data_IF_213046784099
#
_entry.id   IF_213046784099
#
_cell.length_a   1.000
_cell.length_b   1.000
_cell.length_c   1.000
_cell.angle_alpha   90.00
_cell.angle_beta   90.00
_cell.angle_gamma   90.00
#
_symmetry.space_group_name_H-M   'P 1'
#
loop_
_entity.id
_entity.type
_entity.pdbx_description
1 polymer ?
#
# COMPACT_ATOMS: atom_id res chain seq x y z
N UNK A 1 -1.45 13.79 -7.46
CA UNK A 1 -0.37 12.15 -7.52
C UNK A 1 -1.24 11.20 -7.48
N UNK A 2 -0.78 9.63 -8.09
CA UNK A 2 -1.59 8.37 -7.77
C UNK A 2 -0.44 7.69 -7.17
N UNK A 3 -0.57 6.58 -5.89
CA UNK A 3 0.42 5.61 -5.20
C UNK A 3 -0.22 4.27 -5.04
N UNK A 4 -0.07 3.91 -5.62
CA UNK A 4 -0.23 2.15 -4.93
C UNK A 4 0.80 2.07 -3.67
N UNK A 5 -0.44 1.00 -2.62
CA UNK A 5 0.63 0.84 -1.52
C UNK A 5 -0.38 -0.69 -1.15
N UNK A 6 1.31 -1.28 -1.01
CA UNK A 6 1.05 -2.54 -0.75
C UNK A 6 1.36 -3.35 0.62
N UNK A 7 0.16 -3.96 1.03
CA UNK A 7 -0.21 -4.77 2.59
C UNK A 7 0.67 -5.98 2.53
N UNK A 8 0.22 -6.61 1.13
CA UNK A 8 0.57 -8.11 0.88
C UNK A 8 0.90 -8.23 -0.26
N UNK A 9 2.54 -8.90 -0.58
CA UNK A 9 2.80 -8.89 -2.14
C UNK A 9 3.74 -10.40 -1.70
N UNK A 10 3.14 -11.72 -2.42
CA UNK A 10 3.89 -12.61 -2.99
C UNK A 10 5.42 -12.40 -3.56
N UNK A 11 6.16 -13.16 -2.79
CA UNK A 11 7.88 -13.15 -3.25
C UNK A 11 7.59 -13.69 -5.01
N UNK A 12 6.59 -13.54 -5.65
CA UNK A 12 6.34 -14.33 -7.11
C UNK A 12 6.94 -13.71 -8.09
N UNK A 13 8.18 -12.58 -8.17
CA UNK A 13 9.19 -12.32 -8.94
C UNK A 13 10.25 -12.20 -8.53
N UNK A 14 11.36 -12.32 -9.39
CA UNK A 14 12.93 -12.47 -8.31
C UNK A 14 13.19 -10.49 -8.35
N UNK A 15 13.89 -10.16 -7.39
CA UNK A 15 13.63 -8.89 -6.34
C UNK A 15 12.41 -8.84 -5.38
N UNK A 16 13.10 -8.58 -4.44
CA UNK A 16 12.53 -7.68 -3.23
C UNK A 16 10.93 -8.44 -2.94
N UNK A 17 10.48 -9.40 -1.93
CA UNK A 17 9.41 -9.71 -1.64
C UNK A 17 9.04 -8.44 -0.57
N UNK A 18 8.29 -7.97 -0.30
CA UNK A 18 7.78 -6.64 0.51
C UNK A 18 8.41 -6.83 1.52
N UNK A 19 9.17 -5.47 2.34
CA UNK A 19 9.98 -6.37 3.32
C UNK A 19 8.96 -6.39 4.53
N UNK A 20 10.22 -7.37 5.07
CA UNK A 20 9.06 -8.21 6.36
C UNK A 20 8.38 -7.21 7.58
N UNK A 21 8.11 -6.18 6.95
CA UNK A 21 7.37 -5.29 8.25
C UNK A 21 5.66 -6.35 8.19
N UNK A 22 5.39 -6.22 9.58
CA UNK A 22 4.50 -6.95 10.12
C UNK A 22 2.91 -6.07 9.93
N UNK A 23 2.11 -6.38 9.20
CA UNK A 23 0.87 -5.95 8.45
C UNK A 23 0.43 -4.60 9.33
N UNK A 24 0.76 -4.62 10.80
CA UNK A 24 0.06 -3.70 11.38
C UNK A 24 1.51 -2.43 11.15
N UNK A 25 2.42 -2.41 10.84
CA UNK A 25 3.06 -1.65 10.97
C UNK A 25 2.66 -0.63 9.21
N UNK A 26 2.53 -1.54 8.14
CA UNK A 26 2.12 -1.51 6.97
C UNK A 26 0.48 -0.44 7.34
N UNK A 27 -0.17 -0.95 8.05
CA UNK A 27 -1.32 -0.02 8.59
C UNK A 27 -1.36 1.34 9.06
N UNK A 28 -0.53 1.48 10.12
CA UNK A 28 0.23 2.46 10.54
C UNK A 28 0.82 3.63 9.83
N UNK A 29 1.48 2.91 9.01
CA UNK A 29 2.29 3.75 7.52
C UNK A 29 0.79 4.62 6.53
N UNK A 30 0.51 3.55 6.51
CA UNK A 30 -0.71 4.07 5.63
C UNK A 30 -2.10 4.76 6.58
N UNK A 31 -2.48 5.04 7.51
CA UNK A 31 -2.86 5.71 8.45
C UNK A 31 -2.23 7.47 8.32
N UNK A 32 -0.92 7.03 8.73
CA UNK A 32 0.16 8.42 8.50
C UNK A 32 -0.29 8.90 7.08
N UNK A 33 -0.48 8.14 5.81
CA UNK A 33 -0.14 8.63 4.87
C UNK A 33 -1.99 9.35 4.61
N UNK A 34 -2.82 8.83 4.93
CA UNK A 34 -3.87 8.75 4.74
C UNK A 34 -3.99 10.67 5.74
N UNK A 35 -3.47 10.61 6.89
CA UNK A 35 -3.47 11.89 7.79
C UNK A 35 -2.35 12.88 7.66
N UNK A 36 -1.76 12.68 6.35
CA UNK A 36 -0.94 13.89 5.43
C UNK A 36 -1.74 14.29 4.07
N UNK A 37 -3.28 13.76 4.01
CA UNK A 37 -4.16 14.08 2.64
C UNK A 37 -4.02 13.45 1.64
N UNK A 38 -3.70 12.42 1.75
CA UNK A 38 -4.11 11.23 1.00
C UNK A 38 -4.82 10.79 1.05
N UNK A 39 -5.77 10.23 -0.22
CA UNK A 39 -7.19 9.59 -0.28
C UNK A 39 -7.12 7.88 -0.42
N UNK A 40 -7.69 7.39 0.07
CA UNK A 40 -7.88 5.94 -0.90
C UNK A 40 -9.29 5.73 -1.75
N UNK A 41 -8.51 4.98 -2.63
CA UNK A 41 -9.38 5.41 -4.21
C UNK A 41 -10.07 3.66 -4.02
N UNK A 42 -9.19 2.95 -3.67
CA UNK A 42 -9.55 1.75 -4.06
C UNK A 42 -8.49 0.54 -3.21
N UNK A 43 -9.40 -0.47 -2.98
CA UNK A 43 -8.17 -1.58 -2.50
C UNK A 43 -8.27 -2.99 -3.36
N UNK A 44 -7.76 -3.27 -3.31
CA UNK A 44 -7.35 -4.42 -4.42
C UNK A 44 -6.58 -5.63 -3.79
N UNK A 45 -7.51 -6.82 -3.64
CA UNK A 45 -6.94 -7.98 -3.12
C UNK A 45 -7.24 -9.25 -3.84
N UNK A 46 -6.10 -9.95 -4.55
CA UNK A 46 -5.91 -11.37 -5.09
C UNK A 46 -5.10 -12.40 -4.16
N UNK A 47 -4.98 -13.78 -4.26
CA UNK A 47 -4.10 -14.11 -3.68
C UNK A 47 -2.41 -14.33 -3.99
N UNK A 48 -2.04 -12.97 -4.63
CA UNK A 48 -0.88 -12.92 -4.31
C UNK A 48 -0.32 -11.65 -3.75
N UNK A 49 -1.38 -10.91 -3.74
CA UNK A 49 -0.95 -9.26 -3.37
C UNK A 49 -2.41 -8.66 -2.59
N UNK A 50 -1.79 -7.98 -1.80
CA UNK A 50 -3.44 -7.09 -1.34
C UNK A 50 -2.53 -5.61 -1.28
N UNK A 51 -3.07 -4.70 -2.23
CA UNK A 51 -2.63 -3.50 -2.06
C UNK A 51 -4.11 -2.42 -2.39
N UNK A 52 -3.32 -0.89 -1.73
CA UNK A 52 -4.49 0.81 -1.98
C UNK A 52 -4.29 1.18 -2.89
N UNK A 53 -4.92 1.63 -3.11
CA UNK A 53 -4.54 2.77 -4.19
C UNK A 53 -5.08 4.25 -4.16
N UNK A 54 -4.01 4.88 -3.46
CA UNK A 54 -3.99 6.40 -2.94
C UNK A 54 -3.85 7.29 -4.04
N UNK A 55 -4.74 8.60 -3.69
CA UNK A 55 -4.61 9.81 -4.64
C UNK A 55 -4.22 10.96 -3.58
N UNK A 56 -3.55 12.14 -4.16
CA UNK A 56 -3.39 13.04 -3.47
C UNK A 56 -3.56 14.20 -4.54
N UNK A 57 -4.57 15.14 -4.28
CA UNK A 57 -4.29 15.88 -4.97
C UNK A 57 -2.73 16.55 -5.33
N UNK A 58 -2.23 16.77 -6.40
CA UNK A 58 -1.63 17.89 -6.97
C UNK A 58 -1.86 19.33 -6.50
N UNK A 59 -1.44 19.72 -5.82
CA UNK A 59 -1.06 21.19 -4.97
C UNK A 59 -0.37 21.96 -6.17
#
# INVERSE_FOLDING_TARGET
MEKTFFIKKSASGDEAGAPAYDRFKRIEKLNLLVDSGWVIKSFESNAYEEYFILEKADQ
#
